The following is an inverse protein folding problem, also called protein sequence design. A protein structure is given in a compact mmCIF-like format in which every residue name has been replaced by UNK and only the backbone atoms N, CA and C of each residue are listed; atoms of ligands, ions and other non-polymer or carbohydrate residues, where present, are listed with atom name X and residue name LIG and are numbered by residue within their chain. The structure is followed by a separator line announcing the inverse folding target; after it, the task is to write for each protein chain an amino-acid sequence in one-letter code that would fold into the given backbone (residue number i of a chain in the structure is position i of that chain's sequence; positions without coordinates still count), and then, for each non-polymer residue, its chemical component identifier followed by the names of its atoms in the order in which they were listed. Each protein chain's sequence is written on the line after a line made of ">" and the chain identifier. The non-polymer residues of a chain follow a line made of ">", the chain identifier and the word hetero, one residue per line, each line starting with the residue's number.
data_IF_514048208082
#
_entry.id   IF_514048208082
#
_cell.length_a   1.000
_cell.length_b   1.000
_cell.length_c   1.000
_cell.angle_alpha   90.00
_cell.angle_beta   90.00
_cell.angle_gamma   90.00
#
_symmetry.space_group_name_H-M   'P 1'
#
loop_
_entity.id
_entity.type
_entity.pdbx_description
1 polymer ?
#
# COMPACT_ATOMS: atom_id res chain seq x y z
N UNK A 1 -15.51 2.08 -10.79
CA UNK A 1 -14.38 1.53 -10.30
C UNK A 1 -13.85 2.10 -8.72
N UNK A 2 -12.73 0.47 -7.81
CA UNK A 2 -12.86 0.71 -6.83
C UNK A 2 -11.19 0.69 -6.20
N UNK A 3 -10.78 2.22 -5.84
CA UNK A 3 -9.73 2.28 -5.43
C UNK A 3 -9.41 1.69 -3.98
N UNK A 4 -8.51 0.62 -4.01
CA UNK A 4 -7.72 0.05 -2.58
C UNK A 4 -6.77 1.27 -1.66
N UNK A 5 -6.92 1.50 -0.74
CA UNK A 5 -5.61 2.35 0.15
C UNK A 5 -5.39 1.32 1.37
N UNK A 6 -3.52 1.47 0.84
CA UNK A 6 -3.12 0.35 2.14
C UNK A 6 -2.47 1.27 3.27
N UNK A 7 -2.61 1.09 4.41
CA UNK A 7 -2.41 1.93 5.44
C UNK A 7 -1.49 0.03 6.26
N UNK A 8 -0.21 0.45 6.54
CA UNK A 8 0.88 0.06 7.32
C UNK A 8 0.61 -0.19 8.65
N UNK A 9 0.86 -1.75 9.58
CA UNK A 9 0.82 -1.51 10.81
C UNK A 9 1.95 -1.10 11.52
N UNK A 10 1.93 -0.67 13.03
CA UNK A 10 2.94 -0.78 13.97
C UNK A 10 4.24 -1.03 13.14
N UNK A 11 5.27 -0.21 13.81
CA UNK A 11 6.76 -0.52 12.66
C UNK A 11 7.34 -0.72 11.45
N UNK A 12 6.22 -0.27 10.74
CA UNK A 12 6.30 -0.33 9.67
C UNK A 12 6.12 0.97 8.60
N UNK A 13 6.35 1.19 7.61
CA UNK A 13 6.24 2.11 6.34
C UNK A 13 5.31 1.61 5.37
N UNK A 14 5.51 2.62 4.37
CA UNK A 14 4.62 1.80 3.08
C UNK A 14 5.64 0.78 2.62
N UNK A 15 6.42 0.45 2.05
CA UNK A 15 6.84 -0.70 1.65
C UNK A 15 7.13 -1.92 1.89
N UNK A 16 5.86 -1.54 3.26
CA UNK A 16 5.67 -3.41 3.54
C UNK A 16 4.71 -3.60 2.60
N UNK A 17 4.48 -2.93 1.92
CA UNK A 17 3.07 -3.46 0.55
C UNK A 17 3.48 -3.72 -0.60
N UNK A 18 4.51 -3.23 -1.14
CA UNK A 18 5.35 -3.40 -2.05
C UNK A 18 4.71 -4.51 -2.81
N UNK A 19 5.15 -6.01 -2.64
CA UNK A 19 4.78 -6.96 -3.85
C UNK A 19 3.03 -7.10 -3.60
N UNK A 20 1.92 -6.38 -2.51
CA UNK A 20 1.23 -6.40 -2.57
C UNK A 20 0.59 -5.03 -3.71
N UNK A 21 0.71 -4.13 -3.89
CA UNK A 21 0.93 -3.11 -4.98
C UNK A 21 1.36 -3.56 -6.55
N UNK A 22 2.24 -4.29 -6.18
CA UNK A 22 2.68 -4.97 -7.89
C UNK A 22 1.50 -5.79 -8.16
N UNK A 23 0.79 -6.94 -7.20
CA UNK A 23 -0.63 -7.77 -7.57
C UNK A 23 -1.52 -7.28 -7.97
N UNK A 24 -1.94 -6.26 -6.81
CA UNK A 24 -2.70 -5.30 -7.53
C UNK A 24 -2.56 -4.74 -8.69
N UNK A 25 -1.91 -4.42 -8.86
CA UNK A 25 -1.96 -3.21 -10.49
C UNK A 25 -1.66 -4.57 -11.63
N UNK A 26 -1.29 -5.21 -10.98
CA UNK A 26 -1.38 -6.75 -12.26
C UNK A 26 -2.70 -6.78 -12.46
N UNK A 27 -3.89 -6.94 -11.55
CA UNK A 27 -5.05 -7.34 -11.78
C UNK A 27 -6.12 -5.72 -12.03
N UNK A 28 -5.13 -5.01 -12.55
CA UNK A 28 -5.94 -3.56 -12.89
C UNK A 28 -6.36 -3.00 -11.90
N UNK A 29 -5.99 -3.21 -10.32
CA UNK A 29 -6.72 -2.52 -8.88
C UNK A 29 -5.76 -1.54 -9.03
N UNK A 30 -6.33 -0.46 -8.98
CA UNK A 30 -5.61 1.11 -8.71
C UNK A 30 -5.63 0.83 -7.08
N UNK A 31 -4.58 0.96 -6.25
CA UNK A 31 -4.26 1.18 -5.17
C UNK A 31 -3.09 2.26 -4.56
N UNK A 32 -2.93 2.73 -3.58
CA UNK A 32 -2.04 3.83 -2.73
C UNK A 32 -1.56 3.18 -1.40
N UNK A 33 -0.27 3.13 -1.31
CA UNK A 33 0.16 3.00 -0.12
C UNK A 33 0.66 4.19 0.67
N UNK A 34 0.59 4.16 1.70
CA UNK A 34 1.08 5.63 2.47
C UNK A 34 1.40 5.29 4.03
N UNK A 35 2.66 6.37 3.65
CA UNK A 35 3.29 6.43 5.14
C UNK A 35 2.61 7.61 6.19
N UNK A 36 2.35 6.90 7.29
CA UNK A 36 1.88 7.39 8.63
C UNK A 36 3.07 8.34 9.21
N UNK A 37 2.76 9.52 9.50
CA UNK A 37 3.64 10.37 10.65
C UNK A 37 4.44 9.65 11.33
N UNK A 38 5.99 9.83 11.30
CA UNK A 38 6.62 9.39 12.13
C UNK A 38 6.92 8.25 11.83
N UNK A 39 6.46 7.57 10.38
CA UNK A 39 7.02 5.85 9.81
C UNK A 39 7.51 5.99 8.56
N UNK A 40 8.25 5.82 8.33
CA UNK A 40 8.80 5.27 6.90
C UNK A 40 10.26 4.20 7.20
#
# INVERSE_FOLDING_TARGET
>A
MRKVVLVHGFWHGSWCWSRVVEQLAARGVTSVALDLEGHG
#
